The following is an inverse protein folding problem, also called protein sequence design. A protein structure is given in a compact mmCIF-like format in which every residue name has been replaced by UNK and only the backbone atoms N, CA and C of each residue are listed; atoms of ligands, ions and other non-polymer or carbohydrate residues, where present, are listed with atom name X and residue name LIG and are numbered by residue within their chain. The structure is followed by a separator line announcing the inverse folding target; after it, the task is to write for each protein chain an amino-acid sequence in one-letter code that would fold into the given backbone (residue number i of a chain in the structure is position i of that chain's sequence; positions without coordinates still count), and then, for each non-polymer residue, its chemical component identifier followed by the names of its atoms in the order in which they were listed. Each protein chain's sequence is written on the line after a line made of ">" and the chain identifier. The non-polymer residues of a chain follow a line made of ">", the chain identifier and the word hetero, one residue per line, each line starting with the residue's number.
data_IF_226065965868
#
_entry.id   IF_226065965868
#
_cell.length_a   1.000
_cell.length_b   1.000
_cell.length_c   1.000
_cell.angle_alpha   90.00
_cell.angle_beta   90.00
_cell.angle_gamma   90.00
#
_symmetry.space_group_name_H-M   'P 1'
#
loop_
_entity.id
_entity.type
_entity.pdbx_description
1 polymer ?
#
# COMPACT_ATOMS: atom_id res chain seq x y z
N UNK A 1 6.77 -5.09 55.96
CA UNK A 1 5.91 -6.58 55.50
C UNK A 1 4.98 -4.81 54.47
N UNK A 2 5.43 -4.97 53.35
CA UNK A 2 4.16 -4.17 52.57
C UNK A 2 4.45 -4.11 51.48
N UNK A 3 3.52 -4.52 50.27
CA UNK A 3 3.17 -4.07 49.42
C UNK A 3 4.07 -4.26 47.66
N UNK A 4 3.19 -5.46 47.43
CA UNK A 4 3.47 -5.42 45.83
C UNK A 4 3.68 -4.39 44.84
N UNK A 5 4.21 -4.53 43.76
CA UNK A 5 4.38 -3.99 42.41
C UNK A 5 4.63 -5.00 41.42
N UNK A 6 4.15 -5.66 41.43
CA UNK A 6 3.84 -6.40 40.20
C UNK A 6 4.03 -5.06 38.70
N UNK A 7 4.95 -5.36 38.40
CA UNK A 7 5.41 -4.13 36.90
C UNK A 7 5.15 -4.87 35.71
N UNK A 8 3.63 -5.74 35.55
CA UNK A 8 3.80 -6.43 34.17
C UNK A 8 3.99 -5.63 33.41
N UNK A 9 5.39 -6.03 32.36
CA UNK A 9 5.69 -5.29 31.62
C UNK A 9 4.93 -4.62 30.64
N UNK A 10 4.88 -3.47 29.79
CA UNK A 10 3.91 -3.01 28.55
C UNK A 10 4.23 -4.03 27.43
N UNK A 11 2.93 -4.60 27.17
CA UNK A 11 2.91 -5.68 26.02
C UNK A 11 3.16 -4.25 24.65
N UNK A 12 4.77 -4.67 24.03
CA UNK A 12 5.01 -4.38 22.79
C UNK A 12 3.79 -4.76 21.97
N UNK A 13 2.90 -4.28 21.69
CA UNK A 13 2.04 -4.45 20.78
C UNK A 13 2.69 -4.52 19.08
N UNK A 14 3.59 -5.32 19.02
CA UNK A 14 4.35 -6.10 17.46
C UNK A 14 2.85 -6.60 16.76
N UNK A 15 2.05 -5.96 16.26
CA UNK A 15 0.85 -6.14 15.22
C UNK A 15 2.12 -6.36 14.28
N UNK A 16 1.32 -7.26 13.33
CA UNK A 16 1.94 -7.10 11.85
C UNK A 16 2.55 -5.97 10.95
N UNK A 17 3.86 -5.38 10.73
CA UNK A 17 3.79 -4.33 10.53
C UNK A 17 3.10 -4.49 9.19
N UNK A 18 2.22 -3.58 9.60
CA UNK A 18 1.02 -2.90 8.46
C UNK A 18 1.81 -1.58 7.85
N UNK A 19 1.69 -1.52 6.59
CA UNK A 19 2.36 -0.75 6.06
C UNK A 19 1.52 0.48 5.95
N UNK A 20 1.96 1.86 6.24
CA UNK A 20 0.83 2.87 6.62
C UNK A 20 1.72 3.83 5.54
N UNK A 21 0.86 4.88 4.70
CA UNK A 21 1.42 6.24 4.51
C UNK A 21 1.38 7.19 5.12
N UNK A 22 0.38 6.66 6.50
CA UNK A 22 0.54 8.16 7.40
C UNK A 22 0.36 7.42 8.53
N UNK A 23 1.78 7.28 9.19
CA UNK A 23 2.23 7.32 10.66
C UNK A 23 1.59 8.43 11.48
N UNK A 24 0.54 8.27 12.59
CA UNK A 24 0.10 9.00 13.74
C UNK A 24 -1.13 9.95 13.14
N UNK A 25 -1.70 9.80 11.93
CA UNK A 25 -3.20 10.00 11.85
C UNK A 25 -4.33 9.41 12.05
N UNK A 26 -5.05 9.59 12.79
CA UNK A 26 -6.63 8.94 13.24
C UNK A 26 -7.50 9.16 12.76
N UNK A 27 -7.50 10.25 11.97
CA UNK A 27 -9.12 10.88 11.89
C UNK A 27 -9.26 10.96 10.50
N UNK A 28 -8.78 10.26 9.32
CA UNK A 28 -9.10 10.64 7.89
C UNK A 28 -10.10 9.23 7.51
N UNK A 29 -10.40 8.79 6.88
CA UNK A 29 -11.13 7.76 6.54
C UNK A 29 -10.36 6.55 5.75
N UNK A 30 -9.47 6.83 6.21
CA UNK A 30 -8.13 5.29 5.80
C UNK A 30 -9.03 4.33 5.20
N UNK A 31 -8.13 3.42 4.06
CA UNK A 31 -8.21 2.28 3.69
C UNK A 31 -7.65 1.16 3.47
N UNK A 32 -7.73 -0.03 3.31
CA UNK A 32 -6.49 -1.00 2.87
C UNK A 32 -6.57 -1.18 1.09
N UNK A 33 -5.18 -0.78 0.56
CA UNK A 33 -4.98 -1.02 -0.70
C UNK A 33 -3.83 -2.29 -0.91
N UNK A 34 -4.44 -3.57 -1.52
CA UNK A 34 -3.18 -4.39 -1.68
C UNK A 34 -2.14 -3.75 -3.01
N UNK A 35 -0.88 -3.62 -2.83
CA UNK A 35 -0.40 -3.72 -3.95
C UNK A 35 0.84 -4.85 -4.12
N UNK A 36 1.18 -4.87 -5.34
CA UNK A 36 2.21 -5.82 -5.70
C UNK A 36 2.93 -5.86 -6.22
N UNK A 37 4.07 -6.59 -6.99
CA UNK A 37 5.17 -7.30 -7.65
C UNK A 37 4.77 -8.09 -8.86
N UNK A 38 4.54 -7.84 -9.99
CA UNK A 38 4.13 -9.10 -10.73
C UNK A 38 2.70 -9.50 -10.46
N UNK A 39 3.18 -11.41 -10.39
CA UNK A 39 2.36 -12.16 -9.92
C UNK A 39 3.12 -12.54 -8.60
N UNK A 40 4.12 -12.38 -8.42
CA UNK A 40 4.94 -13.11 -7.28
C UNK A 40 5.12 -12.78 -5.57
N UNK A 41 4.34 -11.32 -6.02
CA UNK A 41 4.52 -10.97 -3.96
C UNK A 41 3.42 -9.54 -4.35
N UNK A 42 2.81 -9.83 -3.00
CA UNK A 42 1.77 -8.70 -2.74
C UNK A 42 1.34 -8.14 -1.25
N UNK A 43 1.47 -7.55 -1.00
CA UNK A 43 0.96 -6.53 0.53
C UNK A 43 -0.02 -5.68 0.54
N UNK A 44 -0.57 -5.48 1.74
CA UNK A 44 -1.52 -4.77 2.06
C UNK A 44 -1.09 -3.40 3.14
N UNK A 45 -1.75 -1.99 2.09
CA UNK A 45 -1.31 -0.73 2.81
C UNK A 45 -2.21 -0.22 3.57
N UNK A 46 -2.08 0.30 4.55
CA UNK A 46 -3.26 1.36 4.77
C UNK A 46 -3.06 2.80 3.99
N UNK A 47 -4.10 3.64 3.73
CA UNK A 47 -4.04 4.38 2.68
C UNK A 47 -5.09 5.68 3.09
N UNK A 48 -4.78 6.77 2.59
CA UNK A 48 -5.93 8.20 3.03
C UNK A 48 -6.17 7.68 1.54
N UNK A 49 -7.26 8.16 1.19
CA UNK A 49 -7.78 9.01 -0.34
C UNK A 49 -6.97 10.36 -0.64
N UNK A 50 -6.33 11.05 0.30
CA UNK A 50 -5.74 12.19 -0.31
C UNK A 50 -3.84 11.36 -0.27
N UNK A 51 -3.43 10.57 -0.07
CA UNK A 51 -2.00 9.85 -0.10
C UNK A 51 -2.38 10.39 -1.65
N UNK A 52 -0.72 10.53 -2.44
CA UNK A 52 -0.40 10.48 -3.62
C UNK A 52 0.40 9.33 -4.18
N UNK A 53 0.13 9.35 -4.97
CA UNK A 53 0.89 7.82 -5.62
C UNK A 53 2.07 7.52 -5.62
N UNK A 54 2.43 8.50 -5.68
CA UNK A 54 4.26 8.61 -5.00
C UNK A 54 4.81 8.34 -4.04
N UNK A 55 3.72 8.49 -2.85
CA UNK A 55 3.52 8.91 -1.48
C UNK A 55 4.07 6.93 -1.22
N UNK A 56 2.60 6.50 -1.93
CA UNK A 56 2.26 4.86 -1.79
C UNK A 56 3.40 4.19 -1.83
N UNK A 57 3.98 4.74 -3.14
CA UNK A 57 5.35 3.99 -3.84
C UNK A 57 6.45 4.00 -3.22
N UNK A 58 6.59 5.35 -2.13
CA UNK A 58 7.59 5.44 -1.46
C UNK A 58 7.50 4.14 -0.20
N UNK A 59 6.69 4.30 0.25
CA UNK A 59 6.09 2.87 1.73
C UNK A 59 6.72 1.57 0.98
N UNK A 60 5.58 0.93 -0.02
CA UNK A 60 5.74 0.14 -0.53
C UNK A 60 7.48 -0.26 -1.02
N UNK A 61 8.22 0.72 -1.29
CA UNK A 61 9.70 0.87 -1.92
C UNK A 61 9.67 0.55 -3.33
N UNK A 62 8.20 0.67 -3.88
CA UNK A 62 8.06 0.29 -5.13
C UNK A 62 8.82 1.29 -6.03
N UNK A 63 9.31 0.64 -7.12
CA UNK A 63 10.42 1.98 -8.44
C UNK A 63 9.73 1.09 -9.57
N UNK A 64 8.26 1.35 -9.67
CA UNK A 64 8.00 0.96 -11.19
C UNK A 64 8.70 1.77 -12.66
N UNK A 65 9.03 1.24 -13.60
CA UNK A 65 10.20 1.78 -14.28
C UNK A 65 9.17 2.72 -15.30
N UNK A 66 8.15 2.42 -15.13
CA UNK A 66 7.06 3.89 -16.43
C UNK A 66 5.90 3.40 -15.55
N UNK A 67 5.28 4.45 -15.12
CA UNK A 67 3.71 4.78 -14.52
C UNK A 67 2.92 3.96 -15.15
N UNK A 68 3.16 4.14 -16.67
CA UNK A 68 1.95 3.44 -17.55
C UNK A 68 2.21 1.52 -17.59
N UNK A 69 2.82 1.36 -16.89
CA UNK A 69 2.73 -0.35 -16.52
C UNK A 69 2.32 -0.81 -15.25
N UNK A 70 1.55 0.34 -14.39
CA UNK A 70 1.11 0.30 -13.41
C UNK A 70 -0.55 -0.62 -14.06
N UNK A 71 -0.92 -1.02 -12.91
CA UNK A 71 -1.96 -2.14 -13.44
C UNK A 71 -2.65 -2.06 -11.94
N UNK A 72 -4.41 -2.03 -12.44
CA UNK A 72 -5.26 -2.22 -11.17
C UNK A 72 -6.68 -3.17 -11.46
N UNK A 73 -6.24 -4.10 -10.46
CA UNK A 73 -8.02 -4.82 -10.51
C UNK A 73 -8.69 -4.29 -9.31
N UNK A 74 -10.37 -4.29 -9.67
CA UNK A 74 -11.37 -3.33 -8.91
C UNK A 74 -10.82 -4.73 -7.51
N UNK A 75 -10.91 -5.84 -7.71
CA UNK A 75 -10.90 -6.60 -6.29
C UNK A 75 -9.67 -7.28 -5.99
N UNK A 76 -9.11 -7.62 -4.82
CA UNK A 76 -8.70 -8.44 -3.95
C UNK A 76 -8.42 -9.92 -4.21
N UNK A 77 -9.56 -10.62 -4.75
CA UNK A 77 -9.49 -11.85 -5.94
C UNK A 77 -8.87 -11.73 -6.90
N UNK A 78 -8.79 -10.64 -7.73
CA UNK A 78 -8.16 -10.77 -9.10
C UNK A 78 -6.44 -10.79 -8.95
N UNK A 79 -6.21 -12.15 -8.68
CA UNK A 79 -4.62 -12.57 -8.25
C UNK A 79 -3.77 -11.86 -9.25
N UNK A 80 -4.28 -12.73 -10.81
CA UNK A 80 -3.30 -12.53 -11.69
C UNK A 80 -2.80 -11.13 -12.56
N UNK A 81 -1.81 -10.74 -12.60
CA UNK A 81 -1.77 -9.11 -12.81
C UNK A 81 -2.21 -9.14 -14.85
N UNK A 82 -2.47 -10.07 -15.62
CA UNK A 82 -2.62 -10.14 -17.22
C UNK A 82 -4.28 -9.89 -16.90
N UNK A 83 -4.98 -10.20 -15.82
CA UNK A 83 -6.63 -9.61 -15.23
C UNK A 83 -6.46 -8.33 -15.39
N UNK A 84 -5.30 -7.41 -14.67
CA UNK A 84 -5.43 -6.19 -14.24
C UNK A 84 -5.29 -5.13 -15.46
N UNK A 85 -6.08 -4.10 -15.38
CA UNK A 85 -5.89 -2.97 -16.62
C UNK A 85 -5.39 -2.14 -16.19
N UNK A 86 -4.80 -1.54 -17.39
CA UNK A 86 -3.40 -0.28 -17.06
C UNK A 86 -4.24 0.85 -16.03
N UNK A 87 -3.24 1.40 -15.07
CA UNK A 87 -4.12 3.16 -14.68
C UNK A 87 -4.29 3.80 -15.42
N UNK A 88 -5.64 4.54 -15.78
CA UNK A 88 -5.52 5.17 -16.87
C UNK A 88 -4.95 6.93 -16.47
N UNK A 89 -4.12 7.31 -17.35
CA UNK A 89 -3.36 8.54 -17.03
C UNK A 89 -2.61 8.67 -15.53
N UNK A 90 -1.62 7.55 -15.18
CA UNK A 90 -1.37 7.92 -13.66
C UNK A 90 -0.40 9.13 -13.65
N UNK A 91 -0.45 9.93 -12.06
CA UNK A 91 0.02 10.85 -12.05
C UNK A 91 0.32 10.47 -10.73
N UNK A 92 1.73 10.63 -10.61
CA UNK A 92 2.67 10.79 -9.34
C UNK A 92 2.51 11.61 -8.38
N UNK A 93 1.98 12.72 -8.52
CA UNK A 93 2.00 14.03 -7.63
C UNK A 93 -0.06 14.39 -7.33
N UNK A 94 -0.65 13.60 -7.82
CA UNK A 94 -2.07 13.35 -7.75
C UNK A 94 -2.59 12.00 -6.78
N UNK A 95 -3.71 12.51 -5.88
CA UNK A 95 -3.92 11.48 -4.71
C UNK A 95 -4.79 10.46 -5.12
N UNK A 96 -4.28 9.53 -4.84
CA UNK A 96 -4.90 7.81 -4.75
C UNK A 96 -6.33 7.90 -5.78
N UNK A 97 -7.35 8.68 -4.77
CA UNK A 97 -8.81 9.53 -5.44
C UNK A 97 -8.68 9.87 -7.14
N UNK A 98 -7.60 10.95 -7.12
CA UNK A 98 -7.46 11.53 -8.42
C UNK A 98 -6.91 10.41 -9.58
N UNK A 99 -6.20 9.56 -8.94
CA UNK A 99 -5.68 8.19 -10.14
C UNK A 99 -6.81 7.62 -10.25
N UNK A 100 -7.75 7.80 -9.27
CA UNK A 100 -8.74 6.43 -9.34
C UNK A 100 -9.25 4.97 -8.58
N UNK A 101 -8.21 5.52 -7.96
CA UNK A 101 -7.75 4.29 -6.65
C UNK A 101 -8.65 4.32 -5.28
N UNK A 102 -9.64 3.64 -4.93
CA UNK A 102 -10.48 3.04 -4.01
C UNK A 102 -10.53 1.65 -2.74
N UNK A 103 -11.14 1.74 -2.63
CA UNK A 103 -11.07 0.73 -1.39
C UNK A 103 -11.26 -0.94 -2.03
N UNK A 104 -10.57 -2.07 -1.86
CA UNK A 104 -10.57 -2.84 -2.39
C UNK A 104 -9.98 -3.23 -3.88
N UNK A 105 -9.25 -2.47 -4.31
CA UNK A 105 -8.83 -2.30 -5.69
C UNK A 105 -7.06 -2.90 -5.18
N UNK A 106 -6.71 -3.55 -6.17
CA UNK A 106 -5.48 -4.11 -6.30
C UNK A 106 -4.24 -3.46 -7.16
N UNK A 107 -3.38 -2.67 -6.46
CA UNK A 107 -2.57 -1.85 -7.35
C UNK A 107 -1.39 -2.67 -7.87
N UNK A 108 -0.83 -2.93 -8.94
CA UNK A 108 0.19 -3.98 -9.14
C UNK A 108 1.52 -2.93 -10.66
N UNK A 109 2.43 -3.49 -10.58
CA UNK A 109 3.25 -3.19 -11.78
C UNK A 109 4.34 -4.14 -11.70
N UNK A 110 5.09 -4.09 -12.76
CA UNK A 110 6.14 -4.68 -13.49
C UNK A 110 7.63 -4.13 -13.06
N UNK A 111 8.74 -4.51 -12.72
CA UNK A 111 10.13 -4.35 -12.61
C UNK A 111 10.11 -3.76 -14.11
N UNK A 112 11.18 -2.81 -14.31
CA UNK A 112 11.15 -3.30 -15.69
C UNK A 112 12.91 -3.31 -15.51
N UNK A 113 13.53 -4.05 -16.68
CA UNK A 113 14.41 -4.30 -16.40
C UNK A 113 16.15 -3.95 -15.44
N UNK A 114 16.03 -4.47 -14.33
CA UNK A 114 17.29 -4.10 -14.14
C UNK A 114 18.55 -4.03 -15.25
N UNK A 115 19.24 -2.78 -16.03
CA UNK A 115 20.11 -2.50 -16.03
C UNK A 115 21.04 -2.90 -15.30
N UNK A 116 21.46 -3.94 -14.73
CA UNK A 116 22.39 -4.42 -14.74
C UNK A 116 24.04 -3.86 -15.68
#
# INVERSE_FOLDING_TARGET
>A
MMSASDASPQVSSSGPSSLTTHPGLQDETEFELVTGWADSWTETVSVLPSDTLERLFAVTNARPHCLAEVRVAPSVETRRLKLHTRLPHPRPDATLAENGLKQGHVLRWTPGARKD
#
